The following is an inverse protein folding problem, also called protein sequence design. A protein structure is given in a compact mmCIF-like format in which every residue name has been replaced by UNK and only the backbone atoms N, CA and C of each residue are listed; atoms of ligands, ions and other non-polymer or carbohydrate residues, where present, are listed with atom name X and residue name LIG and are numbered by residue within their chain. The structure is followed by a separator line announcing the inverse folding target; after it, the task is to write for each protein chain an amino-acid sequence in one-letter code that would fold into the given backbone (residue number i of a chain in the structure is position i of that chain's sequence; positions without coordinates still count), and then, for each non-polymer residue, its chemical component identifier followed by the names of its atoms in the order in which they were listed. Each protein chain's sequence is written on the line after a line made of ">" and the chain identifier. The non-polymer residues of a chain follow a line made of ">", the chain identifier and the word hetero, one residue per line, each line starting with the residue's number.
data_IF_711615142305
#
_entry.id   IF_711615142305
#
_cell.length_a   1.000
_cell.length_b   1.000
_cell.length_c   1.000
_cell.angle_alpha   90.00
_cell.angle_beta   90.00
_cell.angle_gamma   90.00
#
_symmetry.space_group_name_H-M   'P 1'
#
loop_
_entity.id
_entity.type
_entity.pdbx_description
1 polymer ?
#
# COMPACT_ATOMS: atom_id res chain seq x y z
N UNK A 1 -3.56 -1.13 3.20
CA UNK A 1 -4.16 -0.85 4.59
C UNK A 1 -3.26 -2.19 5.78
N UNK A 2 -2.96 -1.21 7.41
CA UNK A 2 -2.21 -1.70 8.06
C UNK A 2 -3.07 -0.88 9.55
N UNK A 3 -3.15 -1.91 10.78
CA UNK A 3 -4.42 -1.06 11.87
C UNK A 3 -3.25 -2.34 12.69
N UNK A 4 -3.82 -1.72 14.07
CA UNK A 4 -2.91 -2.58 15.06
C UNK A 4 -3.94 -3.02 15.79
N UNK A 5 -3.93 -4.61 16.40
CA UNK A 5 -5.28 -5.06 17.06
C UNK A 5 -5.82 -3.98 18.16
N UNK A 6 -6.85 -3.67 18.33
CA UNK A 6 -7.56 -2.95 19.64
C UNK A 6 -7.99 -1.25 18.68
N UNK A 7 -6.69 -0.76 17.67
CA UNK A 7 -6.97 0.23 17.25
C UNK A 7 -8.37 0.46 16.72
N UNK A 8 -8.96 2.02 16.60
CA UNK A 8 -10.13 2.26 16.20
C UNK A 8 -10.05 2.53 14.40
N UNK A 9 -8.70 2.73 14.17
CA UNK A 9 -8.65 3.40 12.71
C UNK A 9 -6.58 2.78 12.14
N UNK A 10 -7.00 2.31 11.14
CA UNK A 10 -5.51 2.07 10.72
C UNK A 10 -4.47 3.36 10.48
N UNK A 11 -3.43 2.77 10.71
CA UNK A 11 -2.27 3.65 10.67
C UNK A 11 -1.83 3.88 9.18
N UNK A 12 -1.63 2.95 8.22
CA UNK A 12 -1.08 2.91 7.18
C UNK A 12 -2.53 2.82 5.77
N UNK A 13 -2.75 3.49 5.02
CA UNK A 13 -3.66 3.41 3.97
C UNK A 13 -2.52 3.78 2.51
N UNK A 14 -2.72 2.50 1.78
CA UNK A 14 -1.73 2.48 0.39
C UNK A 14 -2.74 1.54 -0.48
N UNK A 15 -2.39 2.03 -1.62
CA UNK A 15 -3.19 1.39 -2.92
C UNK A 15 -2.12 1.21 -3.73
N UNK A 16 -1.97 -0.01 -4.34
CA UNK A 16 -0.96 0.06 -5.83
C UNK A 16 -1.31 -0.42 -6.92
N UNK A 17 -1.25 0.36 -7.77
CA UNK A 17 -2.21 0.38 -8.76
C UNK A 17 -1.14 0.30 -10.22
N UNK A 18 -1.47 -0.34 -11.07
CA UNK A 18 -1.15 -0.83 -12.71
C UNK A 18 -1.74 0.26 -13.29
N UNK A 19 -0.43 1.70 -13.87
CA UNK A 19 -0.59 2.58 -14.56
C UNK A 19 -1.35 3.93 -13.82
N UNK A 20 -1.64 4.63 -13.93
CA UNK A 20 -2.08 6.24 -13.18
C UNK A 20 -2.92 6.19 -12.81
N UNK A 21 -3.80 6.48 -10.99
CA UNK A 21 -4.68 6.78 -10.58
C UNK A 21 -5.25 7.87 -9.93
N UNK A 22 -6.26 8.42 -9.82
CA UNK A 22 -6.27 9.96 -9.23
C UNK A 22 -6.02 9.83 -7.92
N UNK A 23 -5.97 11.36 -7.07
CA UNK A 23 -5.64 10.79 -5.43
C UNK A 23 -6.75 10.57 -5.03
N UNK A 24 -6.73 9.86 -4.01
CA UNK A 24 -7.68 9.37 -3.06
C UNK A 24 -7.18 9.96 -1.95
N UNK A 25 -7.94 10.69 -1.21
CA UNK A 25 -7.68 11.60 0.20
C UNK A 25 -7.80 10.78 1.33
N UNK A 26 -6.21 11.28 2.05
CA UNK A 26 -6.23 10.09 3.08
C UNK A 26 -5.76 8.82 2.65
N UNK A 27 -5.52 8.58 1.62
CA UNK A 27 -4.57 7.16 0.67
C UNK A 27 -3.08 7.51 0.22
N UNK A 28 -2.35 6.82 0.28
CA UNK A 28 -1.29 6.51 -0.69
C UNK A 28 -1.61 5.98 -1.61
N UNK A 29 -1.11 6.52 -2.80
CA UNK A 29 -1.65 6.19 -4.04
C UNK A 29 0.08 5.69 -4.85
N UNK A 30 0.34 4.14 -4.79
CA UNK A 30 1.65 3.99 -5.28
C UNK A 30 0.98 3.50 -7.07
N UNK A 31 1.67 4.50 -7.88
CA UNK A 31 1.36 4.11 -9.32
C UNK A 31 2.91 3.06 -9.90
N UNK A 32 2.48 2.17 -10.50
CA UNK A 32 3.45 1.05 -10.93
C UNK A 32 2.94 1.13 -12.51
N UNK A 33 4.24 0.63 -13.29
CA UNK A 33 3.84 0.87 -14.94
C UNK A 33 3.85 -0.51 -15.24
N UNK A 34 4.43 -1.57 -14.73
CA UNK A 34 4.48 -2.77 -15.07
C UNK A 34 3.90 -3.63 -13.94
N UNK A 35 3.15 -5.28 -14.09
CA UNK A 35 2.82 -5.76 -12.88
C UNK A 35 4.45 -6.04 -11.86
N UNK A 36 5.35 -6.78 -12.70
CA UNK A 36 6.77 -7.03 -12.36
C UNK A 36 7.12 -6.04 -11.41
N UNK A 37 7.21 -4.11 -11.14
CA UNK A 37 7.20 -3.66 -10.15
C UNK A 37 6.66 -3.60 -9.38
N UNK A 38 4.99 -3.69 -9.41
CA UNK A 38 3.91 -3.64 -8.54
C UNK A 38 4.22 -4.39 -7.61
N UNK A 39 4.90 -5.96 -7.98
CA UNK A 39 4.60 -7.00 -7.10
C UNK A 39 6.22 -7.31 -6.27
N UNK A 40 7.08 -6.25 -7.04
CA UNK A 40 8.52 -6.16 -6.09
C UNK A 40 7.90 -5.28 -5.28
N UNK A 41 7.20 -4.02 -5.32
CA UNK A 41 7.25 -3.02 -4.11
C UNK A 41 6.64 -3.66 -3.54
N UNK A 42 5.18 -4.15 -3.53
CA UNK A 42 4.54 -4.67 -2.32
C UNK A 42 5.01 -5.76 -1.57
N UNK A 43 5.91 -6.73 -2.54
CA UNK A 43 6.91 -7.64 -1.68
C UNK A 43 7.75 -7.04 -0.38
N UNK A 44 8.30 -5.34 -0.91
CA UNK A 44 9.01 -4.86 -0.31
C UNK A 44 8.42 -4.34 1.16
N UNK A 45 7.16 -3.24 1.15
CA UNK A 45 6.17 -2.93 1.13
C UNK A 45 5.96 -4.01 2.94
N UNK A 46 5.17 -5.32 2.31
CA UNK A 46 4.90 -6.07 3.97
C UNK A 46 6.54 -7.02 4.28
N UNK A 47 7.47 -7.11 3.65
CA UNK A 47 8.38 -7.50 4.17
C UNK A 47 9.06 -5.76 5.63
N UNK A 48 8.88 -4.89 5.06
CA UNK A 48 8.91 -3.77 5.76
C UNK A 48 7.70 -3.35 6.97
N UNK A 49 6.81 -3.52 6.79
CA UNK A 49 5.69 -3.45 7.65
C UNK A 49 5.68 -4.76 8.65
N UNK A 50 6.00 -5.82 8.17
CA UNK A 50 6.24 -7.08 9.13
C UNK A 50 4.77 -7.46 9.87
N UNK A 51 3.42 -7.79 8.79
CA UNK A 51 2.56 -7.37 9.80
C UNK A 51 2.75 -8.97 10.51
N UNK A 52 2.04 -9.10 11.61
CA UNK A 52 1.64 -10.31 12.54
C UNK A 52 0.64 -11.17 11.55
#
# INVERSE_FOLDING_TARGET
>A
MVIRQGDKEEFIKTVFTLGTCANIAGVEVIECKTEHALLEKWSDFVREVDPD
#
